data_IF_561039216116
#
_entry.id   IF_561039216116
#
_cell.length_a   1.000
_cell.length_b   1.000
_cell.length_c   1.000
_cell.angle_alpha   90.00
_cell.angle_beta   90.00
_cell.angle_gamma   90.00
#
_symmetry.space_group_name_H-M   'P 1'
#
loop_
_entity.id
_entity.type
_entity.pdbx_description
1 polymer ?
#
# COMPACT_ATOMS: atom_id res chain seq x y z
N UNK A 1 -10.14 -3.37 -14.51
CA UNK A 1 -9.48 -4.20 -14.14
C UNK A 1 -9.63 -5.63 -13.12
N UNK A 2 -9.45 -6.87 -13.32
CA UNK A 2 -10.22 -8.34 -12.27
C UNK A 2 -8.52 -7.96 -11.21
N UNK A 3 -8.32 -7.47 -9.85
CA UNK A 3 -7.26 -7.66 -9.01
C UNK A 3 -7.11 -8.87 -9.00
N UNK A 4 -6.03 -9.22 -8.78
CA UNK A 4 -5.72 -10.82 -8.51
C UNK A 4 -5.59 -10.84 -6.76
N UNK A 5 -5.82 -9.83 -6.01
CA UNK A 5 -5.66 -10.34 -4.52
C UNK A 5 -7.40 -10.88 -4.31
N UNK A 6 -8.18 -11.00 -5.37
CA UNK A 6 -9.25 -11.60 -4.66
C UNK A 6 -9.56 -13.08 -5.27
N UNK A 7 -8.53 -12.94 -5.89
CA UNK A 7 -8.28 -15.19 -6.80
C UNK A 7 -7.43 -15.85 -5.63
N UNK A 8 -8.14 -17.24 -5.63
CA UNK A 8 -7.65 -18.43 -5.17
C UNK A 8 -6.10 -18.75 -6.17
N UNK A 9 -5.28 -19.02 -5.19
CA UNK A 9 -3.86 -19.82 -6.22
C UNK A 9 -4.65 -20.68 -7.37
N UNK A 10 -5.67 -21.33 -7.22
CA UNK A 10 -6.12 -22.07 -8.24
C UNK A 10 -6.24 -21.94 -9.17
N UNK A 11 -7.37 -20.58 -9.58
CA UNK A 11 -8.20 -19.27 -10.45
C UNK A 11 -6.31 -18.76 -11.12
N UNK A 12 -5.73 -18.20 -10.35
CA UNK A 12 -4.66 -17.62 -11.07
C UNK A 12 -3.68 -18.76 -11.58
N UNK A 13 -3.63 -19.69 -11.45
CA UNK A 13 -2.67 -20.63 -12.01
C UNK A 13 -3.70 -21.17 -12.97
N UNK A 14 -5.19 -21.61 -12.83
CA UNK A 14 -5.69 -21.92 -14.43
C UNK A 14 -5.65 -20.65 -15.55
N UNK A 15 -6.07 -19.32 -15.12
CA UNK A 15 -6.25 -18.43 -16.14
C UNK A 15 -4.98 -17.62 -16.44
N UNK A 16 -3.49 -17.76 -15.37
CA UNK A 16 -2.31 -16.68 -15.77
C UNK A 16 -1.10 -17.01 -15.23
N UNK A 17 -0.97 -18.34 -15.15
CA UNK A 17 0.37 -19.01 -14.64
C UNK A 17 0.53 -20.38 -15.34
N UNK A 18 -0.63 -20.49 -16.32
CA UNK A 18 -0.59 -21.61 -17.11
C UNK A 18 0.69 -21.80 -18.13
N UNK A 19 1.48 -20.93 -18.52
CA UNK A 19 2.69 -20.55 -19.65
C UNK A 19 3.27 -19.04 -19.22
N UNK A 20 4.18 -18.91 -19.73
CA UNK A 20 5.12 -17.46 -20.08
C UNK A 20 4.13 -16.88 -20.60
N UNK A 21 3.99 -16.98 -21.31
CA UNK A 21 2.67 -15.94 -22.24
C UNK A 21 1.80 -15.95 -22.45
N UNK A 22 1.09 -16.66 -21.16
CA UNK A 22 -0.35 -16.21 -20.31
C UNK A 22 0.13 -15.09 -19.33
N UNK A 23 1.58 -15.22 -18.94
CA UNK A 23 1.81 -14.40 -17.68
C UNK A 23 2.22 -13.09 -18.31
N UNK A 24 2.97 -13.04 -19.07
CA UNK A 24 3.12 -11.83 -20.27
C UNK A 24 2.04 -11.01 -20.48
N UNK A 25 0.89 -11.69 -21.25
CA UNK A 25 -0.21 -11.39 -21.41
C UNK A 25 -1.24 -10.40 -20.22
N UNK A 26 -0.98 -11.41 -19.28
CA UNK A 26 -1.75 -10.65 -18.00
C UNK A 26 -0.68 -9.29 -17.24
N UNK A 27 0.43 -9.44 -17.62
CA UNK A 27 1.24 -8.27 -17.19
C UNK A 27 0.67 -7.11 -18.61
N UNK A 28 1.00 -6.83 -19.44
CA UNK A 28 0.27 -6.50 -20.38
C UNK A 28 -0.99 -5.54 -20.24
N UNK A 29 -1.91 -6.76 -19.76
CA UNK A 29 -3.06 -6.13 -19.68
C UNK A 29 -3.43 -5.16 -18.18
N UNK A 30 -2.37 -5.73 -17.19
CA UNK A 30 -2.36 -4.80 -15.90
C UNK A 30 -0.84 -3.65 -16.09
N UNK A 31 -0.85 -3.44 -17.42
CA UNK A 31 0.11 -2.24 -17.47
C UNK A 31 1.50 -2.41 -16.93
N UNK A 32 1.89 -3.23 -16.52
CA UNK A 32 3.61 -3.61 -16.30
C UNK A 32 4.15 -4.13 -17.27
N UNK A 33 3.95 -4.48 -17.92
CA UNK A 33 4.36 -4.53 -19.75
C UNK A 33 3.79 -3.67 -20.71
N UNK A 34 4.59 -3.18 -21.69
CA UNK A 34 4.18 -2.33 -23.04
C UNK A 34 3.63 -3.29 -23.82
N UNK A 35 2.66 -2.77 -23.87
CA UNK A 35 1.70 -3.39 -25.13
C UNK A 35 1.63 -3.11 -26.38
N UNK A 36 0.88 -3.61 -27.26
CA UNK A 36 1.00 -3.69 -28.64
C UNK A 36 0.78 -2.24 -29.07
N UNK A 37 0.29 -1.09 -28.78
CA UNK A 37 0.52 0.12 -29.38
C UNK A 37 1.53 1.27 -29.03
N UNK A 38 1.74 1.89 -29.84
CA UNK A 38 3.05 2.58 -30.05
C UNK A 38 2.92 3.91 -29.48
N UNK A 39 3.66 3.84 -28.61
CA UNK A 39 3.05 5.11 -27.74
C UNK A 39 3.93 6.58 -28.10
N UNK A 40 3.91 6.77 -29.24
CA UNK A 40 4.29 7.87 -30.11
C UNK A 40 3.27 8.37 -31.03
N UNK A 41 2.67 7.43 -31.94
CA UNK A 41 1.81 7.30 -33.10
C UNK A 41 0.41 6.76 -32.69
N UNK A 42 0.45 5.89 -31.19
CA UNK A 42 -0.77 5.19 -31.06
C UNK A 42 -0.83 4.18 -32.04
N UNK A 43 -0.43 3.83 -33.40
CA UNK A 43 -0.78 3.01 -33.91
C UNK A 43 -0.64 1.61 -33.41
N UNK A 44 -1.39 0.61 -33.91
CA UNK A 44 -1.37 -0.96 -33.47
C UNK A 44 0.62 -0.93 -34.32
N UNK A 45 0.86 -2.28 -33.52
CA UNK A 45 2.84 -2.44 -33.66
C UNK A 45 2.31 -4.12 -33.63
N UNK A 46 3.42 -4.86 -34.66
CA UNK A 46 3.32 -6.32 -35.21
C UNK A 46 4.33 -6.51 -34.11
N UNK A 47 4.27 -7.70 -33.32
CA UNK A 47 5.30 -8.63 -32.75
C UNK A 47 6.96 -9.08 -33.99
N UNK A 48 7.77 -8.94 -33.52
CA UNK A 48 8.40 -9.60 -34.13
C UNK A 48 9.48 -10.26 -33.08
N UNK A 49 10.11 -11.41 -33.55
CA UNK A 49 11.15 -12.48 -32.84
C UNK A 49 11.98 -11.87 -32.63
N UNK A 50 12.70 -11.82 -31.24
CA UNK A 50 13.84 -11.33 -30.83
C UNK A 50 14.32 -12.00 -29.43
N UNK A 51 15.41 -13.03 -29.86
CA UNK A 51 15.46 -14.35 -28.88
C UNK A 51 16.19 -13.39 -27.55
N UNK A 52 16.80 -12.47 -27.93
CA UNK A 52 17.63 -11.46 -26.99
C UNK A 52 16.68 -11.20 -25.80
N UNK A 53 15.28 -10.55 -26.30
CA UNK A 53 14.41 -9.76 -25.31
C UNK A 53 13.72 -11.25 -24.55
N UNK A 54 13.84 -10.49 -23.05
CA UNK A 54 13.29 -11.98 -22.35
C UNK A 54 12.08 -11.87 -22.63
N UNK A 55 11.07 -11.54 -23.51
CA UNK A 55 9.91 -11.65 -23.71
C UNK A 55 9.58 -12.46 -25.59
N UNK A 56 10.84 -13.04 -25.72
CA UNK A 56 11.28 -13.38 -26.82
C UNK A 56 10.57 -12.79 -28.32
N UNK A 57 10.45 -11.59 -28.44
CA UNK A 57 9.40 -10.59 -28.69
C UNK A 57 10.26 -9.33 -28.29
N UNK A 58 10.19 -8.36 -29.69
CA UNK A 58 9.41 -6.93 -29.41
C UNK A 58 8.45 -6.31 -30.34
N UNK A 59 8.02 -5.61 -30.46
CA UNK A 59 7.04 -4.59 -30.89
C UNK A 59 7.43 -3.36 -32.06
N UNK A 60 7.33 -3.87 -33.19
CA UNK A 60 7.53 -3.12 -34.61
C UNK A 60 6.30 -2.29 -34.89
N UNK A 61 6.47 -0.53 -35.07
CA UNK A 61 5.70 0.19 -35.31
C UNK A 61 5.57 0.34 -37.48
N UNK A 62 4.87 -0.42 -37.54
CA UNK A 62 5.01 0.20 -39.13
C UNK A 62 4.91 1.77 -39.69
N UNK A 63 4.31 2.24 -38.86
CA UNK A 63 3.93 4.02 -39.55
C UNK A 63 4.96 4.55 -38.75
N UNK A 64 5.95 4.50 -37.64
CA UNK A 64 6.81 4.95 -37.52
C UNK A 64 8.42 4.80 -37.04
N UNK A 65 8.76 3.35 -37.77
CA UNK A 65 9.53 2.87 -37.81
C UNK A 65 10.10 2.30 -36.54
N UNK A 66 9.16 2.34 -35.21
CA UNK A 66 10.05 2.25 -33.74
C UNK A 66 9.56 0.75 -33.41
N UNK A 67 10.79 0.63 -32.77
CA UNK A 67 11.02 -1.09 -32.15
C UNK A 67 10.82 -0.06 -30.49
N UNK A 68 10.47 -1.39 -29.59
CA UNK A 68 9.65 -1.66 -28.48
C UNK A 68 10.38 -2.85 -28.03
N UNK A 69 11.16 -2.52 -27.24
CA UNK A 69 10.92 -3.70 -25.85
C UNK A 69 10.06 -3.88 -25.10
N UNK A 70 8.57 -4.77 -24.55
CA UNK A 70 7.86 -4.47 -23.87
C UNK A 70 8.48 -4.47 -22.54
N UNK A 71 9.91 -5.25 -22.16
CA UNK A 71 10.30 -4.95 -20.71
C UNK A 71 10.89 -3.77 -20.45
N UNK A 72 11.55 -2.77 -21.15
CA UNK A 72 12.05 -1.75 -21.46
C UNK A 72 11.73 -0.69 -20.51
N UNK A 73 11.84 -0.27 -19.14
CA UNK A 73 11.91 0.92 -18.11
C UNK A 73 10.92 0.19 -17.44
N UNK A 74 10.18 -0.93 -17.69
CA UNK A 74 9.32 -1.61 -16.55
C UNK A 74 10.01 -2.47 -15.38
N UNK A 75 9.41 -2.70 -14.55
CA UNK A 75 9.76 -3.89 -13.23
C UNK A 75 10.30 -4.75 -14.04
N UNK A 76 10.60 -5.39 -15.20
CA UNK A 76 11.68 -6.43 -15.70
C UNK A 76 12.80 -5.96 -16.83
N UNK A 77 12.63 -4.91 -16.23
CA UNK A 77 13.85 -4.44 -16.96
C UNK A 77 15.33 -5.22 -16.57
N UNK A 78 16.04 -5.55 -15.59
CA UNK A 78 16.67 -5.89 -14.95
C UNK A 78 16.66 -7.04 -14.16
N UNK A 79 15.32 -7.49 -14.68
CA UNK A 79 14.80 -8.74 -13.31
C UNK A 79 15.41 -10.31 -13.60
N UNK A 80 16.01 -10.52 -13.42
CA UNK A 80 16.26 -11.97 -14.16
C UNK A 80 15.16 -13.65 -14.08
N UNK A 81 13.90 -13.46 -12.80
CA UNK A 81 13.16 -14.02 -12.49
C UNK A 81 12.03 -14.42 -13.85
N UNK A 82 11.85 -15.85 -14.22
CA UNK A 82 10.81 -15.81 -14.75
C UNK A 82 9.52 -15.07 -14.91
N UNK A 83 8.24 -14.79 -16.04
CA UNK A 83 7.75 -14.03 -16.24
C UNK A 83 5.66 -14.66 -15.34
N UNK A 84 6.40 -16.34 -15.01
CA UNK A 84 5.58 -16.86 -13.18
C UNK A 84 6.29 -16.73 -12.73
N UNK A 85 6.72 -16.38 -11.94
CA UNK A 85 8.14 -16.32 -11.06
C UNK A 85 7.75 -14.87 -10.35
N UNK A 86 7.98 -14.04 -11.25
CA UNK A 86 7.30 -12.79 -10.58
C UNK A 86 5.68 -12.73 -10.31
N UNK A 87 4.94 -13.29 -11.23
CA UNK A 87 3.28 -13.23 -10.46
C UNK A 87 2.89 -13.80 -9.88
N UNK A 88 4.00 -15.23 -9.22
CA UNK A 88 3.54 -16.00 -8.24
C UNK A 88 4.29 -15.12 -7.00
N UNK A 89 5.25 -14.32 -6.88
CA UNK A 89 6.25 -14.03 -6.15
C UNK A 89 4.70 -12.29 -5.26
N UNK A 90 4.26 -11.72 -6.49
CA UNK A 90 3.58 -10.37 -6.46
C UNK A 90 2.60 -11.16 -5.57
N UNK A 91 1.83 -12.75 -6.39
CA UNK A 91 0.79 -12.88 -5.00
C UNK A 91 0.74 -13.32 -4.52
N UNK A 92 2.26 -14.12 -3.55
CA UNK A 92 2.51 -14.52 -1.89
C UNK A 92 2.49 -13.10 -1.38
N UNK A 93 2.91 -12.13 -2.07
CA UNK A 93 3.05 -10.97 -1.00
C UNK A 93 1.29 -10.24 -0.87
N UNK A 94 0.84 -10.15 -2.11
CA UNK A 94 -0.04 -9.47 -1.80
C UNK A 94 -1.50 -10.44 -1.10
N UNK A 95 -1.01 -11.73 -1.12
CA UNK A 95 -2.07 -12.67 0.27
C UNK A 95 -1.25 -12.86 1.17
N UNK A 96 -0.23 -11.70 1.70
CA UNK A 96 0.62 -11.73 3.15
C UNK A 96 1.08 -13.52 3.47
N UNK A 97 1.76 -14.56 2.31
CA UNK A 97 2.19 -14.88 2.77
C UNK A 97 3.94 -15.24 3.01
N UNK A 98 3.68 -16.02 3.94
CA UNK A 98 5.65 -15.65 5.04
C UNK A 98 6.47 -16.32 3.80
N UNK A 99 7.38 -15.56 4.01
CA UNK A 99 8.93 -15.92 3.76
C UNK A 99 9.11 -17.28 3.10
N UNK A 100 8.59 -17.89 4.42
CA UNK A 100 9.08 -19.72 4.14
C UNK A 100 7.97 -20.17 3.27
N UNK A 101 6.31 -19.69 3.30
CA UNK A 101 5.73 -19.93 2.21
C UNK A 101 5.85 -20.08 0.85
N UNK A 102 6.52 -18.61 0.87
CA UNK A 102 6.74 -18.07 -0.93
C UNK A 102 7.64 -18.79 -1.58
N UNK A 103 9.03 -19.26 -0.45
CA UNK A 103 10.12 -19.99 -0.99
C UNK A 103 9.32 -21.35 -1.24
N UNK A 104 8.68 -22.21 -0.59
CA UNK A 104 7.83 -22.97 -0.50
C UNK A 104 7.13 -23.69 -1.97
N UNK A 105 6.29 -21.97 -2.18
CA UNK A 105 5.47 -22.03 -3.60
C UNK A 105 6.20 -21.44 -4.69
N UNK A 106 7.48 -20.61 -4.60
CA UNK A 106 8.23 -20.51 -5.94
C UNK A 106 9.27 -21.21 -5.94
N UNK A 107 9.68 -22.05 -5.18
CA UNK A 107 10.85 -22.89 -5.43
C UNK A 107 11.94 -22.32 -5.27
N UNK A 108 12.02 -20.47 -4.98
CA UNK A 108 13.22 -20.06 -5.39
C UNK A 108 13.84 -19.80 -3.52
N UNK A 109 15.32 -19.38 -4.08
CA UNK A 109 16.03 -18.85 -2.86
C UNK A 109 15.06 -18.37 -1.99
N UNK A 110 15.26 -18.34 -0.50
CA UNK A 110 15.14 -17.32 0.65
C UNK A 110 15.54 -16.22 0.32
N UNK A 111 17.02 -16.24 -0.03
CA UNK A 111 17.45 -14.64 -0.30
C UNK A 111 16.67 -14.07 -1.15
N UNK A 112 16.43 -14.65 -2.54
CA UNK A 112 15.90 -14.17 -3.60
C UNK A 112 13.90 -13.62 -3.24
N UNK A 113 13.46 -14.38 -2.17
CA UNK A 113 12.07 -13.93 -2.05
C UNK A 113 11.83 -12.61 -1.37
N UNK A 114 13.20 -12.71 -0.27
CA UNK A 114 13.36 -11.70 1.19
C UNK A 114 13.78 -10.09 0.04
N UNK A 115 14.65 -10.22 -1.18
CA UNK A 115 14.85 -9.35 -2.08
C UNK A 115 14.29 -8.59 -2.75
N UNK A 116 12.87 -9.96 -3.49
CA UNK A 116 11.69 -9.36 -4.32
C UNK A 116 10.81 -8.62 -3.31
N UNK A 117 10.34 -9.26 -1.98
CA UNK A 117 9.46 -8.43 -1.09
C UNK A 117 9.97 -7.01 -1.01
N UNK A 118 11.32 -7.19 -0.64
CA UNK A 118 11.87 -5.46 -0.44
C UNK A 118 11.25 -5.01 -1.43
N UNK A 119 11.80 -5.16 -2.85
CA UNK A 119 11.42 -4.27 -4.14
C UNK A 119 10.42 -3.81 -3.72
N UNK A 120 9.76 -5.15 -3.87
CA UNK A 120 7.75 -4.74 -3.67
C UNK A 120 7.49 -3.64 -2.72
N UNK A 121 7.74 -3.50 -1.22
CA UNK A 121 8.00 -2.97 -0.52
C UNK A 121 8.24 -1.42 -0.93
N UNK A 122 8.78 -1.39 -1.15
CA UNK A 122 9.72 0.49 -2.37
C UNK A 122 9.30 0.86 -2.93
N UNK A 123 8.55 -0.03 -3.57
CA UNK A 123 7.42 0.30 -4.71
C UNK A 123 5.99 1.14 -4.19
N UNK A 124 5.89 0.33 -2.72
CA UNK A 124 4.53 0.66 -2.13
C UNK A 124 5.16 2.11 -1.71
N UNK A 125 6.00 2.54 -1.43
CA UNK A 125 6.82 3.17 0.01
C UNK A 125 6.66 4.44 -1.24
N UNK A 126 7.48 4.09 -2.04
CA UNK A 126 7.12 5.61 -3.18
C UNK A 126 6.23 6.05 -3.94
N UNK A 127 4.94 4.62 -3.96
CA UNK A 127 3.29 5.18 -3.94
C UNK A 127 2.75 6.05 -3.08
N UNK A 128 3.41 5.92 -1.66
CA UNK A 128 2.94 6.17 -0.61
C UNK A 128 3.26 7.72 -0.76
N UNK A 129 4.10 7.50 -1.05
CA UNK A 129 5.66 9.32 -0.65
C UNK A 129 4.60 10.28 -1.79
N UNK A 130 4.37 9.61 -3.31
CA UNK A 130 4.47 10.55 -4.17
C UNK A 130 2.83 10.09 -3.87
N UNK A 131 2.03 10.20 -3.38
CA UNK A 131 0.22 10.19 -3.53
C UNK A 131 0.10 11.58 -2.66
N UNK A 132 -0.21 12.70 -3.59
CA UNK A 132 -0.96 14.11 -3.58
C UNK A 132 -2.04 13.58 -3.15
N UNK A 133 -3.11 12.83 -2.86
CA UNK A 133 -4.08 12.93 -3.10
C UNK A 133 -4.73 13.26 -1.85
N UNK A 134 -6.13 14.53 -2.16
CA UNK A 134 -6.36 15.11 -0.98
C UNK A 134 -8.09 14.90 -1.22
N UNK A 135 -8.48 14.14 0.37
CA UNK A 135 -9.70 13.75 0.73
C UNK A 135 -10.43 14.42 1.13
N UNK A 136 -11.40 14.02 1.67
CA UNK A 136 -12.56 14.75 2.14
C UNK A 136 -13.28 15.66 1.10
N UNK A 137 -14.42 16.77 1.77
CA UNK A 137 -15.07 17.89 1.09
C UNK A 137 -15.56 18.22 2.02
N UNK A 138 -16.93 19.53 1.42
CA UNK A 138 -17.99 19.79 2.18
C UNK A 138 -18.82 18.76 2.44
N UNK A 139 -19.13 18.96 3.86
CA UNK A 139 -19.93 17.71 4.05
C UNK A 139 -19.03 16.22 4.59
N UNK A 140 -17.67 15.30 3.53
CA UNK A 140 -17.68 15.18 4.15
C UNK A 140 -16.50 14.80 5.46
N UNK A 141 -17.37 13.53 6.33
CA UNK A 141 -16.08 13.28 7.47
C UNK A 141 -14.92 12.80 7.04
N UNK A 142 -14.13 13.12 8.16
CA UNK A 142 -12.85 12.46 8.01
C UNK A 142 -11.69 12.46 9.32
N UNK A 143 -11.76 11.10 9.11
CA UNK A 143 -11.42 10.89 11.14
C UNK A 143 -10.07 11.08 10.61
N UNK A 144 -9.39 11.80 11.82
CA UNK A 144 -7.53 11.76 12.05
C UNK A 144 -6.97 11.01 13.13
N UNK A 145 -5.81 10.19 13.88
CA UNK A 145 -5.20 9.75 14.19
C UNK A 145 -3.71 10.20 14.78
N UNK A 146 -2.61 10.36 15.36
CA UNK A 146 -1.90 10.14 15.61
C UNK A 146 -1.39 9.11 16.31
N UNK A 147 -0.10 7.92 15.89
CA UNK A 147 0.27 6.88 16.14
C UNK A 147 1.92 6.46 16.06
N UNK A 148 1.99 6.10 17.14
CA UNK A 148 3.55 5.77 17.61
C UNK A 148 3.36 4.40 17.28
N UNK A 149 4.56 4.18 16.23
CA UNK A 149 5.36 3.05 15.66
C UNK A 149 6.48 2.33 16.57
N UNK A 150 6.97 2.25 17.57
CA UNK A 150 8.28 2.10 18.35
C UNK A 150 7.19 1.91 19.73
N UNK A 151 7.37 0.72 19.65
CA UNK A 151 7.17 -0.01 20.84
C UNK A 151 7.96 -0.40 21.67
N UNK A 152 8.95 -0.68 22.82
CA UNK A 152 9.77 -1.10 23.17
C UNK A 152 9.41 -2.59 23.56
N UNK A 153 10.17 -3.60 23.45
CA UNK A 153 10.45 -5.30 23.35
C UNK A 153 10.15 -5.40 24.81
N UNK A 154 8.99 -5.90 25.14
CA UNK A 154 8.70 -6.21 26.24
C UNK A 154 8.38 -4.71 27.02
N UNK A 155 8.26 -3.66 26.88
CA UNK A 155 8.13 -2.43 27.41
C UNK A 155 9.72 -2.21 28.30
N UNK A 156 10.74 -3.16 27.68
CA UNK A 156 12.42 -3.26 28.27
C UNK A 156 13.46 -2.89 27.18
N UNK A 157 14.07 -1.82 27.28
CA UNK A 157 15.25 -1.82 26.58
C UNK A 157 15.33 -0.29 25.46
N UNK A 158 15.81 -0.92 24.68
CA UNK A 158 16.21 0.69 23.25
C UNK A 158 15.14 0.61 22.51
N UNK A 159 14.25 1.88 22.41
CA UNK A 159 13.58 2.57 20.85
C UNK A 159 14.68 2.42 20.32
N UNK A 160 14.30 1.89 19.16
CA UNK A 160 14.85 1.70 17.52
C UNK A 160 14.52 2.55 16.84
N UNK A 161 13.16 3.75 16.66
CA UNK A 161 13.09 4.45 16.46
C UNK A 161 11.87 5.67 16.77
N UNK A 162 11.81 6.89 16.41
CA UNK A 162 11.35 8.34 17.05
C UNK A 162 10.47 8.80 16.06
N UNK A 163 9.75 7.98 15.32
CA UNK A 163 8.94 8.48 14.49
C UNK A 163 7.01 8.26 14.55
N UNK A 164 6.63 9.69 15.14
CA UNK A 164 5.20 9.92 14.62
C UNK A 164 4.60 9.52 13.53
N UNK A 165 3.53 9.02 13.44
CA UNK A 165 3.01 8.79 12.47
C UNK A 165 1.92 9.55 12.41
N UNK A 166 1.53 10.36 11.40
CA UNK A 166 -0.18 11.17 11.34
C UNK A 166 -0.82 9.95 10.45
N UNK A 167 -1.78 10.32 10.40
CA UNK A 167 -2.96 9.73 9.38
C UNK A 167 -4.73 9.97 9.60
N UNK A 168 -5.03 9.87 8.35
CA UNK A 168 -6.42 10.48 8.23
C UNK A 168 -7.02 8.94 7.00
N UNK A 169 -8.36 9.16 7.67
CA UNK A 169 -9.52 8.23 6.94
C UNK A 169 -11.07 8.72 6.21
N UNK A 170 -11.20 8.96 5.33
CA UNK A 170 -12.65 9.22 4.97
C UNK A 170 -13.56 7.91 5.59
N UNK A 171 -14.76 8.13 6.51
CA UNK A 171 -15.71 7.39 7.06
C UNK A 171 -16.84 6.74 6.59
N UNK A 172 -16.68 6.97 5.10
CA UNK A 172 -17.57 6.43 4.28
C UNK A 172 -16.98 5.99 2.83
N UNK A 173 -15.84 6.07 2.45
CA UNK A 173 -14.87 5.61 1.70
C UNK A 173 -13.50 5.19 2.50
N UNK A 174 -13.10 4.20 2.76
CA UNK A 174 -11.93 3.80 3.23
C UNK A 174 -10.88 3.82 2.57
N UNK A 175 -10.63 3.82 1.22
CA UNK A 175 -9.85 3.78 -0.11
C UNK A 175 -9.53 5.02 -0.17
N UNK A 176 -9.72 6.16 0.36
CA UNK A 176 -9.17 7.46 0.44
C UNK A 176 -8.97 7.47 2.12
N UNK A 177 -7.76 7.29 1.90
CA UNK A 177 -6.73 7.60 3.28
C UNK A 177 -5.63 8.24 3.06
N UNK A 178 -5.10 8.47 3.81
CA UNK A 178 -3.44 8.90 3.85
C UNK A 178 -2.41 8.45 5.06
N UNK A 179 -1.78 8.11 5.18
CA UNK A 179 -0.25 7.82 6.45
C UNK A 179 0.54 8.37 5.96
N UNK A 180 1.50 9.28 7.23
CA UNK A 180 2.93 9.54 6.88
C UNK A 180 3.23 9.44 8.25
N UNK A 181 4.91 9.47 7.57
CA UNK A 181 5.98 9.64 8.94
C UNK A 181 6.31 11.27 9.16
N UNK A 182 5.60 11.70 10.90
CA UNK A 182 5.70 13.46 11.32
C UNK A 182 7.45 13.56 11.74
N UNK A 183 7.64 14.49 11.99
CA UNK A 183 8.46 14.48 12.54
C UNK A 183 8.31 14.83 13.99
N UNK A 184 6.90 15.33 14.18
CA UNK A 184 6.57 15.96 15.62
C UNK A 184 4.71 15.99 15.07
N UNK A 185 4.13 15.65 16.95
CA UNK A 185 3.13 15.71 16.88
C UNK A 185 2.33 16.86 17.60
N UNK A 186 2.80 18.02 16.70
CA UNK A 186 2.21 19.28 17.49
C UNK A 186 1.51 19.97 16.24
N UNK A 187 1.15 20.94 16.53
CA UNK A 187 0.10 21.66 15.81
C UNK A 187 0.86 22.33 14.30
N UNK A 188 2.10 22.65 14.97
CA UNK A 188 3.49 23.55 13.63
C UNK A 188 3.02 22.70 12.64
N UNK A 189 3.51 20.90 13.20
CA UNK A 189 3.55 20.06 12.02
C UNK A 189 2.11 19.82 11.44
N UNK A 190 1.16 19.45 12.11
CA UNK A 190 0.02 18.93 11.49
C UNK A 190 -1.23 19.86 11.11
N UNK A 191 -1.27 21.10 11.30
CA UNK A 191 -2.07 21.87 10.71
C UNK A 191 -1.65 22.22 9.44
N UNK A 192 -0.48 22.47 9.00
CA UNK A 192 0.14 22.61 7.37
C UNK A 192 -0.26 21.38 6.90
N UNK A 193 -0.22 20.40 6.80
CA UNK A 193 -0.61 18.85 6.43
C UNK A 193 -1.94 18.41 6.30
N UNK A 194 -2.86 18.94 7.22
CA UNK A 194 -4.50 18.92 7.56
C UNK A 194 -4.86 20.10 6.10
N UNK A 195 -4.36 21.00 5.87
CA UNK A 195 -4.93 21.75 5.00
C UNK A 195 -4.21 21.69 3.78
N UNK A 196 -3.29 21.20 3.61
CA UNK A 196 -2.67 20.02 2.02
C UNK A 196 -3.68 19.29 1.87
N UNK A 197 -3.74 18.21 2.58
CA UNK A 197 -4.44 17.18 2.50
C UNK A 197 -5.81 16.49 2.62
N UNK A 198 -6.19 17.53 3.40
CA UNK A 198 -7.75 17.76 3.45
C UNK A 198 -8.80 18.64 2.91
N UNK A 199 -9.22 18.73 2.24
CA UNK A 199 -10.07 19.69 1.53
C UNK A 199 -11.06 20.67 2.47
N UNK A 200 -11.12 22.01 2.62
CA UNK A 200 -11.84 22.65 2.92
C UNK A 200 -13.14 22.70 3.48
N UNK A 201 -13.80 22.72 4.65
CA UNK A 201 -15.30 22.35 4.28
C UNK A 201 -15.41 20.66 4.67
N UNK A 202 -14.54 20.12 5.03
CA UNK A 202 -14.78 18.66 5.57
C UNK A 202 -15.02 18.65 7.48
N UNK A 203 -16.01 17.62 7.76
CA UNK A 203 -16.04 17.36 9.06
C UNK A 203 -14.91 16.82 9.64
N UNK A 204 -13.95 17.46 10.36
CA UNK A 204 -12.37 16.88 11.09
C UNK A 204 -13.12 15.91 12.13
N UNK A 205 -13.03 14.90 12.72
CA UNK A 205 -13.10 13.93 13.91
C UNK A 205 -12.01 13.64 14.42
N UNK A 206 -11.63 13.56 15.57
CA UNK A 206 -10.61 13.21 16.15
C UNK A 206 -10.50 13.46 17.42
N UNK A 207 -9.59 12.75 18.06
CA UNK A 207 -9.73 13.06 19.56
C UNK A 207 -9.55 14.14 20.40
N UNK A 208 -9.84 14.20 21.56
CA UNK A 208 -9.61 16.24 22.42
C UNK A 208 -8.38 16.40 22.58
N UNK A 209 -7.61 16.27 21.63
CA UNK A 209 -5.91 16.83 21.54
C UNK A 209 -6.36 17.80 21.71
N UNK A 210 -5.31 18.80 22.32
CA UNK A 210 -5.35 20.19 22.41
C UNK A 210 -4.61 21.06 20.69
N UNK A 211 -3.96 19.95 20.01
CA UNK A 211 -3.36 20.06 18.98
C UNK A 211 -4.73 20.78 17.34
N UNK A 212 -6.01 20.31 17.82
CA UNK A 212 -6.69 20.49 16.54
C UNK A 212 -7.38 21.39 17.12
N UNK A 213 -7.08 22.28 18.37
CA UNK A 213 -8.34 23.72 18.95
C UNK A 213 -8.67 24.52 17.45
N UNK A 214 -7.73 24.89 16.80
CA UNK A 214 -7.12 26.05 15.44
C UNK A 214 -8.22 25.61 14.42
N UNK A 215 -8.63 24.11 14.56
CA UNK A 215 -9.23 23.71 13.26
C UNK A 215 -10.65 24.39 12.40
N UNK A 216 -11.13 25.15 13.82
CA UNK A 216 -12.59 25.63 13.19
C UNK A 216 -11.98 27.17 12.75
N UNK A 217 -10.66 27.00 12.96
CA UNK A 217 -10.23 29.05 12.55
C UNK A 217 -10.05 28.37 10.98
N UNK A 218 -9.65 27.45 10.76
CA UNK A 218 -8.84 26.77 8.93
C UNK A 218 -10.43 26.49 8.40
N UNK A 219 -11.38 26.83 8.97
CA UNK A 219 -12.78 26.30 7.60
C UNK A 219 -13.01 25.18 7.75
N UNK A 220 -12.64 24.30 9.14
CA UNK A 220 -13.00 22.99 9.14
C UNK A 220 -13.91 22.93 9.97
N UNK A 221 -15.33 22.23 10.05
CA UNK A 221 -16.42 21.99 11.09
C UNK A 221 -15.23 20.51 12.15
N UNK A 222 -15.15 20.97 13.21
CA UNK A 222 -14.54 20.41 13.83
C UNK A 222 -15.23 19.26 15.35
N UNK A 223 -15.38 18.06 15.00
CA UNK A 223 -15.82 17.25 16.06
C UNK A 223 -14.99 16.72 16.85
N UNK A 224 -14.93 16.53 18.24
CA UNK A 224 -14.21 16.05 19.12
C UNK A 224 -14.75 14.76 19.87
N UNK A 225 -13.98 13.56 20.01
CA UNK A 225 -14.42 12.62 20.92
C UNK A 225 -13.21 12.62 21.82
N UNK A 226 -14.16 12.73 23.40
CA UNK A 226 -13.28 12.56 24.46
C UNK A 226 -13.44 11.33 25.12
N UNK A 227 -12.11 10.75 24.95
CA UNK A 227 -12.03 9.24 25.34
C UNK A 227 -11.61 9.30 26.98
N UNK A 228 -11.67 10.16 27.44
CA UNK A 228 -11.58 10.16 28.76
C UNK A 228 -12.82 9.94 29.55
N UNK A 229 -13.94 10.43 29.27
CA UNK A 229 -15.09 10.38 29.81
C UNK A 229 -16.44 8.93 29.43
N UNK A 230 -15.87 9.18 28.32
CA UNK A 230 -16.75 8.23 27.38
C UNK A 230 -16.64 6.79 26.81
N UNK A 231 -16.51 5.79 26.57
CA UNK A 231 -16.12 4.71 25.74
C UNK A 231 -16.90 4.66 24.52
N UNK A 232 -18.23 5.32 24.60
CA UNK A 232 -19.69 5.67 23.74
C UNK A 232 -19.86 7.30 24.28
N UNK A 233 -19.99 8.59 23.79
CA UNK A 233 -20.58 9.08 23.91
C UNK A 233 -21.82 8.98 24.08
N UNK A 234 -22.51 8.76 24.96
CA UNK A 234 -24.15 8.35 25.27
C UNK A 234 -24.96 9.13 24.86
N UNK A 235 -24.58 10.72 24.50
CA UNK A 235 -25.39 11.39 23.24
C UNK A 235 -25.29 11.24 21.99
N UNK A 236 -24.01 10.55 21.30
CA UNK A 236 -23.87 10.82 19.94
C UNK A 236 -23.02 9.55 19.51
N UNK A 237 -23.76 8.61 19.29
CA UNK A 237 -23.24 7.47 18.79
C UNK A 237 -22.25 7.25 17.62
N UNK A 238 -22.58 8.44 17.12
CA UNK A 238 -21.73 8.31 15.85
C UNK A 238 -20.52 9.29 15.27
N UNK A 239 -20.11 9.95 16.57
CA UNK A 239 -18.91 10.72 16.65
C UNK A 239 -17.73 9.43 17.23
N UNK A 240 -16.86 9.17 16.30
CA UNK A 240 -15.95 7.93 16.68
C UNK A 240 -14.32 8.46 16.28
N UNK A 241 -13.25 7.68 16.04
CA UNK A 241 -12.11 7.56 15.23
C UNK A 241 -11.42 6.04 14.97
N UNK A 242 -12.89 5.35 15.55
CA UNK A 242 -12.57 4.14 15.50
C UNK A 242 -12.12 3.20 13.69
N UNK A 243 -12.20 3.97 12.81
CA UNK A 243 -11.82 3.20 11.34
C UNK A 243 -10.03 3.71 11.43
N UNK A 244 -9.53 4.66 12.15
CA UNK A 244 -8.37 5.57 12.08
C UNK A 244 -7.62 4.32 12.91
N UNK A 245 -8.22 4.29 13.90
CA UNK A 245 -7.69 3.14 15.07
C UNK A 245 -7.45 1.40 14.67
N UNK A 246 -8.42 1.68 13.87
CA UNK A 246 -8.59 0.29 13.51
C UNK A 246 -7.39 -0.07 12.18
N UNK A 247 -6.89 1.12 11.47
CA UNK A 247 -5.95 1.40 10.30
C UNK A 247 -4.75 1.14 11.51
N UNK A 248 -4.39 2.05 12.54
CA UNK A 248 -3.10 1.76 13.17
C UNK A 248 -2.73 -0.13 13.67
N UNK A 249 -4.02 -0.54 14.19
CA UNK A 249 -3.60 -2.05 14.53
C UNK A 249 -3.27 -2.76 13.39
N UNK A 250 -3.72 -2.39 12.21
CA UNK A 250 -3.37 -3.22 11.13
C UNK A 250 -2.21 -3.09 10.33
N UNK A 251 -1.86 -1.68 10.93
CA UNK A 251 -0.02 -1.17 10.15
C UNK A 251 1.07 -1.61 11.33
N UNK A 252 0.46 -1.31 12.67
CA UNK A 252 1.72 -2.04 13.66
C UNK A 252 1.25 -3.80 13.69
N UNK A 253 0.64 -4.51 13.57
CA UNK A 253 0.72 -5.81 13.36
C UNK A 253 1.56 -6.64 12.43
N UNK A 254 1.35 -5.77 10.97
CA UNK A 254 2.20 -5.55 9.94
C UNK A 254 3.54 -5.60 10.38
N UNK A 255 4.01 -4.16 11.04
CA UNK A 255 5.10 -3.88 11.08
C UNK A 255 6.25 -4.65 12.65
N UNK A 256 4.97 -5.58 13.49
CA UNK A 256 5.93 -6.47 14.63
C UNK A 256 5.55 -7.71 14.10
N UNK A 257 6.09 -8.48 14.58
CA UNK A 257 6.16 -10.14 13.92
C UNK A 257 5.46 -10.34 15.46
N UNK A 258 4.28 -11.03 14.95
CA UNK A 258 3.80 -11.82 16.44
C UNK A 258 4.20 -12.62 17.31
N UNK A 259 3.93 -11.43 18.02
CA UNK A 259 4.69 -11.75 19.75
C UNK A 259 4.58 -13.00 20.09
N UNK A 260 5.63 -13.83 19.87
CA UNK A 260 5.97 -15.26 20.49
C UNK A 260 5.17 -15.37 22.08
N UNK A 261 3.83 -15.43 22.48
CA UNK A 261 3.26 -15.70 23.78
C UNK A 261 3.96 -16.72 24.41
N UNK A 262 5.31 -16.33 25.24
CA UNK A 262 5.88 -17.67 26.19
C UNK A 262 4.87 -18.85 25.89
N UNK A 263 4.77 -20.15 25.80
CA UNK A 263 3.75 -20.88 26.83
C UNK A 263 4.18 -20.24 27.52
N UNK A 264 3.27 -20.26 28.58
CA UNK A 264 3.61 -20.45 30.29
C UNK A 264 3.87 -21.67 30.32
N UNK A 265 4.75 -22.47 30.64
CA UNK A 265 4.93 -23.98 31.03
C UNK A 265 4.24 -24.00 32.50
N UNK A 266 3.62 -25.02 31.87
CA UNK A 266 2.36 -25.47 33.13
C UNK A 266 3.58 -26.22 34.05
N UNK A 267 3.57 -26.25 35.25
CA UNK A 267 4.20 -26.78 35.91
C UNK A 267 3.37 -28.12 36.16
N UNK A 268 4.01 -29.30 35.80
CA UNK A 268 3.00 -30.70 36.37
C UNK A 268 3.27 -30.71 37.55
#
# INVERSE_FOLDING_TARGET
MESIAGKSIRELTISHLSSEEACIQFFIEVGLLKSDVCGVCSHKMSKINDSKAKTKYIYYCLACRKKVNPCRNTWFTKNKLSFSDNLLLIYCWAHDLSVELAVRETQLSRPTVIDYFYFIRQVCTDCINDNREVIGGPGVEVEIDESLFYRRKYNRGRILGSGWFFGAVERHDHSKLFLMVVPSRKKETLIPIIRERIARGSIIISDCWKAYNELSECRYIHSTVNHSQNFLDRQDRFIHTQNIENFWRWAKNASYPPLKIPKKDCPR
#
